data_IF_422991100120
#
_entry.id   IF_422991100120
#
_cell.length_a   1.000
_cell.length_b   1.000
_cell.length_c   1.000
_cell.angle_alpha   90.00
_cell.angle_beta   90.00
_cell.angle_gamma   90.00
#
_symmetry.space_group_name_H-M   'P 1'
#
loop_
_entity.id
_entity.type
_entity.pdbx_description
1 polymer ?
#
# COMPACT_ATOMS: atom_id res chain seq x y z
N UNK A 1 -0.11 -25.43 -2.80
CA UNK A 1 0.33 -25.25 -2.16
C UNK A 1 1.36 -23.50 -2.24
N UNK A 2 0.92 -22.51 -1.88
CA UNK A 2 2.05 -21.51 -2.14
C UNK A 2 2.97 -20.99 -1.23
N UNK A 3 4.38 -21.38 -1.33
CA UNK A 3 5.07 -21.08 -0.32
C UNK A 3 5.40 -19.61 -0.59
N UNK A 4 5.73 -19.30 0.96
CA UNK A 4 6.33 -17.80 1.09
C UNK A 4 7.42 -17.79 2.01
N UNK A 5 8.28 -16.84 1.72
CA UNK A 5 9.29 -16.46 2.15
C UNK A 5 8.83 -15.13 2.77
N UNK A 6 9.00 -15.42 4.73
CA UNK A 6 9.18 -13.67 4.97
C UNK A 6 10.09 -12.49 5.61
N UNK A 7 10.04 -11.49 4.80
CA UNK A 7 11.05 -10.28 5.23
C UNK A 7 10.53 -9.57 6.12
N UNK A 8 10.97 -9.51 7.16
CA UNK A 8 10.45 -8.74 8.46
C UNK A 8 11.84 -7.10 8.19
N UNK A 9 10.83 -5.92 8.80
CA UNK A 9 11.35 -5.05 8.67
C UNK A 9 11.02 -4.12 9.62
N UNK A 10 11.78 -3.26 10.48
CA UNK A 10 11.26 -2.48 11.32
C UNK A 10 11.99 -1.06 11.01
N UNK A 11 10.77 0.29 11.00
CA UNK A 11 11.20 1.63 10.80
C UNK A 11 11.98 1.38 9.54
N UNK A 12 11.89 0.81 8.55
CA UNK A 12 12.23 0.20 7.35
C UNK A 12 13.55 -0.09 6.82
N UNK A 13 14.01 -0.68 8.52
CA UNK A 13 15.45 -1.49 8.18
C UNK A 13 15.16 -3.20 7.97
N UNK A 14 15.55 -3.96 7.11
CA UNK A 14 15.64 -5.26 7.40
C UNK A 14 16.25 -5.71 8.35
N UNK A 15 15.50 -6.69 9.17
CA UNK A 15 15.86 -7.73 10.43
C UNK A 15 16.07 -9.15 9.93
N UNK A 16 17.27 -9.72 10.29
CA UNK A 16 18.15 -11.07 9.94
C UNK A 16 17.69 -11.97 10.80
N UNK A 17 17.17 -12.78 9.92
CA UNK A 17 17.52 -14.20 10.30
C UNK A 17 15.91 -14.55 10.93
N UNK A 18 15.38 -14.13 10.60
CA UNK A 18 13.89 -14.53 11.25
C UNK A 18 13.36 -15.40 10.55
N UNK A 19 12.51 -16.39 11.42
CA UNK A 19 12.56 -17.83 11.10
C UNK A 19 11.16 -18.18 11.00
N UNK A 20 10.56 -17.30 12.23
CA UNK A 20 8.84 -17.95 12.52
C UNK A 20 8.21 -16.51 12.99
N UNK A 21 7.31 -16.59 12.61
CA UNK A 21 6.00 -14.87 12.55
C UNK A 21 4.65 -15.72 13.35
N UNK A 22 4.45 -15.53 14.32
CA UNK A 22 2.93 -15.85 14.51
C UNK A 22 1.93 -15.44 13.88
N UNK A 23 0.47 -15.51 13.74
CA UNK A 23 -0.69 -15.20 12.86
C UNK A 23 -0.66 -14.05 13.47
N UNK A 24 -1.19 -13.03 11.88
CA UNK A 24 -1.36 -11.77 12.53
C UNK A 24 -3.09 -12.13 12.87
N UNK A 25 -3.55 -11.86 13.82
CA UNK A 25 -5.33 -12.13 14.64
C UNK A 25 -5.36 -10.62 14.54
N UNK A 26 -6.91 -10.22 14.30
CA UNK A 26 -7.85 -9.69 14.72
C UNK A 26 -9.07 -9.83 15.06
N UNK A 27 -9.82 -9.33 16.36
CA UNK A 27 -10.94 -10.34 16.59
C UNK A 27 -12.06 -8.86 16.81
N UNK A 28 -13.35 -8.75 16.54
CA UNK A 28 -14.03 -7.97 17.16
C UNK A 28 -15.11 -8.79 17.80
N UNK A 29 -15.11 -8.32 19.00
CA UNK A 29 -16.42 -8.98 20.22
C UNK A 29 -17.85 -8.56 19.19
N UNK A 30 -18.37 -9.51 19.40
CA UNK A 30 -20.36 -9.78 19.12
C UNK A 30 -21.14 -9.32 20.32
N UNK A 31 -21.42 -8.29 20.06
CA UNK A 31 -22.25 -7.93 21.37
C UNK A 31 -24.09 -8.11 20.82
N UNK A 32 -24.71 -8.90 21.79
CA UNK A 32 -26.20 -8.83 21.37
C UNK A 32 -27.04 -8.20 22.08
N UNK A 33 -27.82 -7.33 21.02
CA UNK A 33 -28.60 -6.11 21.79
C UNK A 33 -30.22 -7.03 21.44
N UNK A 34 -31.14 -6.84 22.61
CA UNK A 34 -32.58 -7.16 22.62
C UNK A 34 -33.19 -5.87 22.68
N UNK A 35 -34.10 -6.42 21.54
CA UNK A 35 -35.30 -4.99 22.08
C UNK A 35 -36.46 -5.43 22.67
N UNK A 36 -36.75 -4.39 23.45
CA UNK A 36 -37.77 -4.76 24.64
C UNK A 36 -39.04 -5.14 24.17
N UNK A 37 -39.68 -4.01 23.01
CA UNK A 37 -40.79 -4.18 22.73
C UNK A 37 -40.98 -5.05 21.86
N UNK A 38 -40.18 -6.06 20.89
CA UNK A 38 -40.39 -6.62 19.90
C UNK A 38 -39.92 -8.51 20.26
N UNK A 39 -38.99 -7.99 21.37
CA UNK A 39 -38.43 -9.73 21.81
C UNK A 39 -37.25 -9.66 20.74
N UNK A 40 -36.90 -9.20 19.87
CA UNK A 40 -35.80 -9.57 18.97
C UNK A 40 -34.63 -9.14 19.66
N UNK A 41 -33.28 -9.75 19.31
CA UNK A 41 -32.19 -9.74 18.84
C UNK A 41 -31.86 -9.60 17.94
N UNK A 42 -30.95 -8.74 18.32
CA UNK A 42 -29.77 -8.25 16.75
C UNK A 42 -27.98 -8.20 17.05
N UNK A 43 -26.86 -8.62 16.51
CA UNK A 43 -25.93 -8.92 16.62
C UNK A 43 -25.35 -7.18 16.13
N UNK A 44 -24.59 -6.74 17.08
CA UNK A 44 -24.02 -5.33 16.48
C UNK A 44 -22.28 -6.01 17.18
N UNK A 45 -21.12 -4.95 16.43
CA UNK A 45 -20.07 -4.93 16.53
C UNK A 45 -19.60 -4.30 17.99
N UNK A 46 -18.58 -5.17 18.83
CA UNK A 46 -18.21 -4.59 19.80
C UNK A 46 -16.82 -3.75 19.61
N UNK A 47 -15.65 -4.61 20.59
CA UNK A 47 -14.84 -3.98 20.58
C UNK A 47 -13.67 -4.40 19.63
N UNK A 48 -12.73 -4.24 19.15
CA UNK A 48 -11.91 -4.56 18.28
C UNK A 48 -10.33 -4.45 18.67
N UNK A 49 -10.01 -5.79 18.75
CA UNK A 49 -8.57 -6.37 19.54
C UNK A 49 -8.01 -7.32 18.08
N UNK A 50 -6.45 -6.94 18.77
CA UNK A 50 -5.63 -7.57 17.97
C UNK A 50 -4.16 -8.05 19.12
N UNK A 51 -3.97 -9.39 19.08
CA UNK A 51 -3.16 -10.29 19.43
C UNK A 51 -2.31 -9.82 19.29
N UNK A 52 -1.28 -9.97 20.48
CA UNK A 52 0.36 -10.05 19.91
C UNK A 52 0.44 -10.88 18.82
N UNK A 53 2.00 -10.31 18.56
CA UNK A 53 2.92 -11.05 17.48
C UNK A 53 4.27 -11.66 18.31
N UNK A 54 4.62 -12.52 17.94
CA UNK A 54 5.73 -13.16 18.38
C UNK A 54 6.54 -13.46 16.84
N UNK A 55 7.72 -12.61 16.82
CA UNK A 55 8.51 -12.89 16.10
C UNK A 55 9.53 -13.73 16.53
N UNK A 56 10.29 -14.48 15.88
CA UNK A 56 11.33 -15.65 16.39
C UNK A 56 12.46 -15.68 15.29
N UNK A 57 13.72 -15.55 15.52
CA UNK A 57 14.71 -16.27 15.06
C UNK A 57 16.21 -16.87 15.43
N UNK A 58 17.07 -17.62 14.80
CA UNK A 58 18.14 -18.14 15.72
C UNK A 58 18.81 -17.02 16.10
N UNK A 59 20.01 -17.11 17.00
CA UNK A 59 20.63 -16.17 17.21
C UNK A 59 21.82 -15.86 15.75
N UNK A 60 21.49 -14.15 16.00
CA UNK A 60 22.55 -13.89 15.27
C UNK A 60 22.93 -12.65 15.50
N UNK A 61 24.19 -12.46 14.63
CA UNK A 61 25.10 -11.26 14.97
C UNK A 61 24.83 -9.63 14.72
N UNK A 62 23.50 -9.83 14.20
CA UNK A 62 22.13 -8.48 13.74
C UNK A 62 21.58 -8.36 15.52
N UNK A 63 22.24 -7.09 15.92
CA UNK A 63 21.55 -6.96 17.26
C UNK A 63 20.09 -6.34 17.40
N UNK A 64 19.61 -6.59 15.83
CA UNK A 64 17.99 -5.78 16.40
C UNK A 64 17.30 -6.23 17.48
N UNK A 65 17.13 -7.42 18.06
CA UNK A 65 16.27 -8.03 18.77
C UNK A 65 16.71 -7.21 20.31
N UNK A 66 17.85 -7.97 20.69
CA UNK A 66 18.69 -7.17 21.86
C UNK A 66 18.75 -4.99 21.95
N UNK A 67 18.52 -4.88 20.90
CA UNK A 67 18.49 -3.13 21.32
C UNK A 67 16.93 -2.96 21.33
N UNK A 68 16.00 -3.29 20.49
CA UNK A 68 14.68 -2.85 20.54
C UNK A 68 13.88 -3.87 22.23
N UNK A 69 14.52 -4.42 22.40
CA UNK A 69 14.06 -5.20 23.86
C UNK A 69 14.43 -4.28 25.00
N UNK A 70 15.93 -4.05 25.20
CA UNK A 70 16.31 -2.57 26.00
C UNK A 70 16.05 -1.18 25.79
N UNK A 71 15.26 -1.03 25.13
CA UNK A 71 14.06 0.07 24.80
C UNK A 71 12.55 -0.54 24.63
N UNK A 72 12.05 -1.46 25.53
CA UNK A 72 10.51 -1.55 25.52
C UNK A 72 9.39 -0.51 25.49
N UNK A 73 9.95 0.90 25.79
CA UNK A 73 8.67 2.14 25.17
C UNK A 73 9.09 2.32 24.19
N UNK A 74 9.76 2.12 23.12
CA UNK A 74 10.20 2.64 21.74
C UNK A 74 9.13 2.15 20.60
N UNK A 75 8.33 2.87 20.22
CA UNK A 75 7.04 2.74 19.04
C UNK A 75 8.17 2.46 17.73
N UNK A 76 7.81 1.13 16.90
CA UNK A 76 8.62 1.23 15.27
C UNK A 76 7.07 0.91 14.70
N UNK A 77 7.50 1.24 13.44
CA UNK A 77 6.89 0.56 12.56
C UNK A 77 7.75 -1.43 12.15
N UNK A 78 6.40 -1.78 12.50
CA UNK A 78 6.70 -3.12 11.56
C UNK A 78 6.26 -3.53 10.12
N UNK A 79 7.14 -3.69 9.54
CA UNK A 79 6.46 -4.46 8.29
C UNK A 79 7.02 -6.05 7.80
N UNK A 80 6.03 -6.78 7.72
CA UNK A 80 5.90 -8.04 7.17
C UNK A 80 6.11 -8.19 6.08
N UNK A 81 6.84 -8.93 5.12
CA UNK A 81 6.37 -8.78 3.68
C UNK A 81 6.60 -10.49 2.98
N UNK A 82 5.79 -10.70 3.29
CA UNK A 82 5.35 -12.03 2.02
C UNK A 82 5.77 -11.95 0.85
N UNK A 83 6.46 -12.79 0.32
CA UNK A 83 7.45 -12.85 -1.18
C UNK A 83 6.94 -14.59 -1.29
N UNK A 84 6.02 -14.73 -2.35
CA UNK A 84 5.89 -16.26 -3.16
C UNK A 84 7.28 -17.00 -4.22
N UNK A 85 7.69 -17.97 -3.33
CA UNK A 85 8.71 -18.54 -4.10
C UNK A 85 8.60 -18.81 -5.49
N UNK A 86 7.61 -18.98 -6.02
CA UNK A 86 7.10 -19.67 -7.28
C UNK A 86 6.84 -18.19 -8.66
N UNK A 87 5.87 -17.27 -7.69
CA UNK A 87 5.35 -16.16 -9.24
C UNK A 87 6.17 -14.45 -8.35
N UNK A 88 7.04 -14.84 -7.68
CA UNK A 88 7.41 -13.12 -6.95
C UNK A 88 6.13 -12.69 -6.33
N UNK A 89 4.84 -12.89 -5.89
CA UNK A 89 4.01 -12.08 -5.65
C UNK A 89 4.56 -11.55 -3.94
N UNK A 90 4.41 -10.58 -4.26
CA UNK A 90 4.55 -9.67 -2.57
C UNK A 90 3.62 -8.99 -1.94
N UNK A 91 3.13 -9.38 -0.89
CA UNK A 91 2.20 -9.18 0.27
C UNK A 91 2.63 -8.22 1.41
N UNK A 92 2.99 -7.33 1.36
CA UNK A 92 3.21 -6.52 3.14
C UNK A 92 2.27 -6.42 3.65
N UNK A 93 2.40 -6.65 5.47
CA UNK A 93 1.56 -6.10 5.93
C UNK A 93 2.09 -4.69 7.17
N UNK A 94 1.62 -4.34 7.29
CA UNK A 94 2.44 -3.05 8.02
C UNK A 94 1.67 -2.79 9.67
N UNK A 95 2.30 -3.21 10.39
CA UNK A 95 2.24 -2.46 11.99
C UNK A 95 2.81 -1.37 12.58
N UNK A 96 1.95 -0.10 12.71
CA UNK A 96 2.11 0.86 13.41
C UNK A 96 2.78 0.62 14.60
N UNK A 97 3.12 1.74 15.38
CA UNK A 97 3.44 1.89 16.61
C UNK A 97 3.78 0.60 18.00
N UNK A 98 4.40 -0.01 17.38
CA UNK A 98 4.85 -1.30 17.90
C UNK A 98 5.43 -1.51 18.73
N UNK A 99 5.98 -2.22 20.48
CA UNK A 99 6.02 -2.13 21.11
C UNK A 99 6.59 -3.78 21.94
N UNK A 100 7.72 -3.92 22.53
CA UNK A 100 7.99 -5.25 22.81
C UNK A 100 7.22 -5.22 23.72
N UNK A 101 6.44 -6.12 24.32
CA UNK A 101 5.42 -6.79 25.00
C UNK A 101 6.59 -7.99 25.93
N UNK A 102 7.42 -8.77 25.52
CA UNK A 102 8.29 -9.92 26.16
C UNK A 102 9.67 -10.08 24.92
N UNK A 103 10.51 -10.55 26.01
CA UNK A 103 11.74 -10.73 25.10
C UNK A 103 11.83 -12.12 25.34
N UNK A 104 12.41 -12.87 25.18
CA UNK A 104 12.98 -14.67 25.56
C UNK A 104 14.09 -14.74 24.38
N UNK A 105 15.26 -15.80 25.13
CA UNK A 105 15.98 -16.43 24.90
C UNK A 105 16.34 -17.67 25.19
N UNK A 106 15.81 -18.52 24.58
CA UNK A 106 15.70 -20.45 24.90
C UNK A 106 16.78 -20.88 24.31
N UNK A 107 18.13 -20.93 24.44
CA UNK A 107 18.71 -21.83 24.32
C UNK A 107 18.50 -23.22 24.23
N UNK A 108 18.62 -24.37 23.49
CA UNK A 108 18.89 -25.90 22.92
C UNK A 108 19.89 -26.69 23.49
N UNK A 109 20.55 -27.01 24.50
CA UNK A 109 21.89 -27.52 25.13
C UNK A 109 22.09 -28.83 24.27
N UNK A 110 21.01 -29.47 23.79
CA UNK A 110 21.38 -31.05 23.09
C UNK A 110 21.17 -30.56 21.72
N UNK A 111 20.36 -29.62 21.04
CA UNK A 111 20.21 -29.27 19.45
C UNK A 111 22.14 -28.54 19.35
N UNK A 112 22.29 -27.36 20.46
CA UNK A 112 23.36 -26.48 20.09
C UNK A 112 22.62 -25.09 19.69
N UNK A 113 21.76 -25.30 19.62
CA UNK A 113 20.70 -24.20 18.64
C UNK A 113 20.01 -23.39 19.74
N UNK A 114 20.31 -22.09 19.44
CA UNK A 114 19.60 -20.87 20.37
C UNK A 114 18.49 -20.31 19.37
N UNK A 115 17.28 -19.80 20.10
CA UNK A 115 15.86 -19.01 19.35
C UNK A 115 16.02 -18.06 20.66
N UNK A 116 15.82 -16.56 19.48
CA UNK A 116 15.64 -15.37 19.96
C UNK A 116 13.57 -15.08 20.04
N UNK A 117 12.97 -14.58 20.68
CA UNK A 117 11.38 -14.88 20.30
C UNK A 117 10.82 -12.99 21.05
N UNK A 118 10.85 -12.69 20.18
CA UNK A 118 10.70 -11.10 20.58
C UNK A 118 8.71 -10.84 20.33
N UNK A 119 8.13 -10.57 21.42
CA UNK A 119 7.06 -10.50 21.43
C UNK A 119 6.60 -9.14 21.06
N UNK A 120 5.79 -8.89 20.48
CA UNK A 120 5.19 -7.55 19.71
C UNK A 120 3.67 -7.23 19.89
N UNK A 121 3.31 -6.33 20.71
CA UNK A 121 1.89 -5.72 21.10
C UNK A 121 2.05 -4.58 19.82
N UNK A 122 0.76 -4.56 19.35
CA UNK A 122 0.09 -3.22 18.12
C UNK A 122 -1.27 -2.98 18.76
N UNK A 123 -1.38 -2.06 17.76
CA UNK A 123 -3.48 -1.47 18.14
C UNK A 123 -3.94 -2.22 16.83
N UNK A 124 -3.37 -2.18 15.92
CA UNK A 124 -4.09 -2.46 14.09
C UNK A 124 -2.77 -2.59 13.33
N UNK A 125 -3.29 -3.63 12.26
CA UNK A 125 -2.54 -4.06 11.53
C UNK A 125 -3.40 -3.93 10.32
N UNK A 126 -2.42 -3.52 8.82
CA UNK A 126 -3.04 -3.38 7.73
C UNK A 126 -2.09 -4.06 7.01
N UNK A 127 -3.11 -4.43 5.58
CA UNK A 127 -2.28 -4.88 4.49
C UNK A 127 -1.95 -3.74 3.75
N UNK A 128 -0.95 -3.52 3.29
CA UNK A 128 -0.32 -2.62 2.48
C UNK A 128 -0.62 -2.59 1.11
N UNK A 129 -1.63 -2.24 0.34
CA UNK A 129 -1.90 -2.17 -0.67
C UNK A 129 -0.52 -1.21 -1.55
N UNK A 130 -0.27 -2.71 -2.82
CA UNK A 130 0.93 -2.18 -3.27
C UNK A 130 0.52 -0.90 -4.35
N UNK A 131 1.29 -0.23 -4.66
CA UNK A 131 1.10 0.98 -5.76
C UNK A 131 0.77 0.40 -6.92
N UNK A 132 -0.16 0.81 -7.70
CA UNK A 132 -0.98 0.44 -8.78
C UNK A 132 0.15 0.26 -9.79
N UNK A 133 0.61 1.01 -10.15
CA UNK A 133 2.26 1.01 -11.11
C UNK A 133 3.13 -0.16 -10.61
N UNK A 134 3.38 -0.72 -9.57
CA UNK A 134 4.14 -2.16 -8.92
C UNK A 134 3.66 -3.18 -9.56
N UNK A 135 1.48 -2.67 -9.27
CA UNK A 135 1.31 -4.37 -9.51
C UNK A 135 1.22 -4.37 -11.38
N UNK A 136 1.22 -3.09 -11.99
CA UNK A 136 1.08 -3.39 -13.33
C UNK A 136 2.80 -3.67 -14.61
N UNK A 137 3.66 -3.31 -12.93
CA UNK A 137 5.10 -4.40 -13.51
C UNK A 137 5.09 -5.12 -13.41
N UNK A 138 4.95 -5.82 -12.41
CA UNK A 138 4.62 -7.67 -11.91
C UNK A 138 4.01 -8.06 -12.95
N UNK A 139 2.38 -7.61 -13.24
CA UNK A 139 1.96 -8.52 -14.33
C UNK A 139 2.74 -8.52 -15.44
N UNK A 140 3.07 -7.38 -16.32
CA UNK A 140 3.62 -7.19 -17.42
C UNK A 140 4.68 -8.57 -16.99
N UNK A 141 5.63 -8.27 -16.28
CA UNK A 141 6.74 -9.09 -16.15
C UNK A 141 6.40 -10.43 -15.84
N UNK A 142 5.24 -10.88 -14.95
CA UNK A 142 4.45 -12.33 -15.63
C UNK A 142 4.18 -12.89 -16.88
N UNK A 143 4.06 -11.66 -17.42
CA UNK A 143 3.19 -11.96 -18.85
C UNK A 143 4.63 -12.22 -20.19
N UNK A 144 6.19 -11.27 -19.55
CA UNK A 144 6.60 -10.83 -21.10
C UNK A 144 6.04 -9.31 -21.43
N UNK A 145 4.80 -8.75 -20.99
CA UNK A 145 4.41 -7.90 -21.75
C UNK A 145 4.97 -6.18 -21.07
N UNK A 146 4.81 -5.05 -21.96
CA UNK A 146 5.16 -4.33 -21.67
C UNK A 146 3.94 -3.37 -21.10
N UNK A 147 4.30 -2.60 -20.22
CA UNK A 147 3.31 -1.37 -19.30
C UNK A 147 2.98 -0.39 -20.42
N UNK A 148 2.06 -0.29 -20.42
CA UNK A 148 1.24 0.94 -21.36
C UNK A 148 0.78 1.85 -20.30
N UNK A 149 1.05 3.06 -20.14
CA UNK A 149 0.43 3.85 -19.25
C UNK A 149 -0.47 4.64 -20.19
N UNK A 150 -1.41 5.24 -19.87
CA UNK A 150 -2.43 6.03 -20.62
C UNK A 150 -2.91 7.17 -19.45
N UNK A 151 -2.72 8.12 -19.92
CA UNK A 151 -2.91 9.28 -19.32
C UNK A 151 -4.50 9.84 -19.59
N UNK A 152 -5.38 9.74 -19.16
CA UNK A 152 -6.66 9.56 -19.36
C UNK A 152 -7.37 11.01 -18.65
N UNK A 153 -6.66 12.31 -18.92
CA UNK A 153 -7.07 13.62 -18.62
C UNK A 153 -6.32 14.27 -19.92
N UNK A 154 -5.35 13.74 -20.46
CA UNK A 154 -4.94 14.20 -21.64
C UNK A 154 -5.24 13.45 -22.83
N UNK A 155 -6.57 12.49 -22.88
CA UNK A 155 -7.36 11.85 -23.30
C UNK A 155 -8.68 12.72 -23.84
N UNK A 156 -9.08 13.36 -22.47
CA UNK A 156 -10.04 13.69 -22.61
C UNK A 156 -9.81 15.67 -23.66
N UNK A 157 -11.02 15.21 -24.82
CA UNK A 157 -10.91 16.80 -25.57
C UNK A 157 -12.48 17.14 -25.35
N UNK A 158 -12.31 18.52 -25.69
CA UNK A 158 -14.00 19.10 -26.07
C UNK A 158 -14.40 18.70 -26.85
N UNK A 159 -13.82 17.48 -27.52
CA UNK A 159 -14.56 16.70 -28.98
C UNK A 159 -14.48 15.65 -28.68
N UNK A 160 -15.99 14.99 -28.45
CA UNK A 160 -16.18 13.35 -28.44
C UNK A 160 -15.55 12.38 -29.31
N UNK A 161 -15.60 12.63 -30.63
CA UNK A 161 -15.06 12.29 -31.75
C UNK A 161 -13.52 12.15 -31.88
N UNK A 162 -12.38 13.29 -31.22
CA UNK A 162 -11.34 13.00 -31.19
C UNK A 162 -10.60 12.45 -29.83
N UNK A 163 -11.48 12.58 -28.81
CA UNK A 163 -11.50 11.69 -27.33
C UNK A 163 -11.26 10.42 -27.83
N UNK A 164 -12.44 9.78 -28.33
CA UNK A 164 -12.60 8.55 -29.13
C UNK A 164 -11.43 8.21 -30.52
N UNK A 165 -11.49 8.63 -31.19
CA UNK A 165 -10.16 8.09 -31.82
C UNK A 165 -9.04 7.92 -31.49
N UNK A 166 -8.18 8.67 -30.11
CA UNK A 166 -7.11 8.71 -29.23
C UNK A 166 -7.12 7.72 -28.80
N UNK A 167 -8.46 7.44 -27.60
CA UNK A 167 -8.33 6.29 -27.16
C UNK A 167 -8.11 4.55 -28.07
N UNK A 168 -9.11 4.82 -29.19
CA UNK A 168 -9.16 3.74 -30.03
C UNK A 168 -7.74 3.15 -30.50
N UNK A 169 -6.91 4.45 -30.74
CA UNK A 169 -5.61 4.31 -31.55
C UNK A 169 -4.72 4.01 -30.08
N UNK A 170 -4.79 4.17 -29.30
CA UNK A 170 -3.64 3.97 -27.62
C UNK A 170 -4.24 2.35 -27.82
N UNK A 171 -5.70 2.09 -27.41
CA UNK A 171 -5.74 0.64 -27.11
C UNK A 171 -5.62 -0.58 -28.42
N UNK A 172 -5.46 -0.09 -29.89
CA UNK A 172 -5.17 -0.45 -30.93
C UNK A 172 -3.10 -0.97 -30.43
N UNK A 173 -2.86 0.43 -30.07
CA UNK A 173 -1.17 -0.37 -30.16
C UNK A 173 -1.12 -1.13 -28.70
N UNK A 174 -1.73 -1.13 -27.44
CA UNK A 174 -1.72 -2.16 -26.56
C UNK A 174 -1.93 -3.55 -26.90
N UNK A 175 -3.05 -3.53 -27.80
CA UNK A 175 -3.43 -4.79 -27.90
C UNK A 175 -2.30 -5.90 -28.90
N UNK A 176 -1.80 -4.69 -29.91
CA UNK A 176 -0.79 -5.44 -30.75
C UNK A 176 0.60 -5.62 -29.79
N UNK A 177 0.80 -5.02 -28.92
CA UNK A 177 1.91 -5.34 -27.96
C UNK A 177 1.86 -6.61 -26.81
N UNK A 178 0.24 -7.22 -26.67
CA UNK A 178 -0.12 -7.47 -25.48
C UNK A 178 -0.12 -6.68 -24.46
N UNK A 179 0.14 -5.86 -24.10
CA UNK A 179 0.57 -4.80 -23.27
C UNK A 179 -0.37 -5.00 -21.79
N UNK A 180 0.48 -4.33 -20.68
CA UNK A 180 -0.56 -3.97 -18.91
C UNK A 180 -1.08 -2.86 -19.50
N UNK A 181 -1.90 -2.47 -19.49
CA UNK A 181 -2.37 -1.07 -19.45
C UNK A 181 -2.97 -0.26 -17.90
N UNK A 182 -2.04 0.48 -18.13
CA UNK A 182 -2.14 1.17 -16.40
C UNK A 182 -3.23 2.86 -17.16
N UNK A 183 -4.17 3.04 -15.60
CA UNK A 183 -4.90 4.13 -16.15
C UNK A 183 -4.62 5.23 -15.10
N UNK A 184 -3.87 6.17 -15.50
CA UNK A 184 -4.29 7.16 -14.52
C UNK A 184 -4.41 8.22 -14.93
N UNK A 185 -4.81 9.62 -13.44
CA UNK A 185 -5.96 10.39 -13.34
C UNK A 185 -7.42 10.18 -13.87
N UNK A 186 -7.69 8.60 -13.23
CA UNK A 186 -8.96 8.07 -13.76
C UNK A 186 -10.37 8.74 -12.67
N UNK A 187 -9.91 9.59 -12.20
CA UNK A 187 -10.46 10.79 -11.28
C UNK A 187 -11.20 11.81 -12.65
N UNK A 188 -10.46 12.07 -13.13
CA UNK A 188 -10.86 12.92 -14.60
C UNK A 188 -12.30 12.67 -14.88
N UNK A 189 -12.18 11.17 -15.43
CA UNK A 189 -13.87 10.63 -16.10
C UNK A 189 -15.12 10.47 -14.85
N UNK A 190 -14.38 11.20 -13.50
CA UNK A 190 -15.11 10.89 -12.56
C UNK A 190 -15.95 12.25 -11.81
N UNK A 191 -15.00 13.25 -12.16
CA UNK A 191 -15.09 14.22 -12.20
C UNK A 191 -16.54 15.15 -11.57
N UNK A 192 -17.56 14.65 -12.91
CA UNK A 192 -18.74 15.50 -13.09
C UNK A 192 -19.65 14.20 -12.66
N UNK A 193 -19.92 14.59 -11.02
CA UNK A 193 -20.99 13.76 -10.41
C UNK A 193 -21.76 15.10 -10.00
N UNK A 194 -21.34 16.05 -9.68
CA UNK A 194 -23.02 16.99 -8.44
C UNK A 194 -23.68 17.66 -9.69
N UNK A 195 -25.19 17.66 -8.93
CA UNK A 195 -25.74 18.30 -8.79
C UNK A 195 -26.44 18.62 -10.57
N UNK A 196 -27.67 17.89 -11.04
CA UNK A 196 -27.94 18.36 -12.25
C UNK A 196 -29.05 20.00 -12.06
N UNK A 197 -27.99 20.70 -13.04
CA UNK A 197 -28.59 22.07 -13.32
C UNK A 197 -28.29 22.38 -14.21
N UNK A 198 -28.39 21.79 -15.88
CA UNK A 198 -28.58 22.69 -16.72
C UNK A 198 -28.71 21.92 -18.05
N UNK A 199 -29.80 22.07 -19.19
CA UNK A 199 -29.74 21.37 -19.95
C UNK A 199 -28.94 20.56 -21.21
N UNK A 200 -27.91 21.22 -20.80
CA UNK A 200 -26.49 21.04 -21.67
C UNK A 200 -25.84 19.78 -20.99
N UNK A 201 -26.24 18.89 -19.63
CA UNK A 201 -25.20 18.29 -19.27
C UNK A 201 -25.84 16.69 -19.96
N UNK A 202 -26.14 16.55 -20.91
CA UNK A 202 -26.81 15.13 -21.26
C UNK A 202 -25.59 14.61 -22.16
N UNK A 203 -24.63 15.60 -22.67
CA UNK A 203 -23.69 14.95 -23.15
C UNK A 203 -22.35 14.29 -22.93
N UNK A 204 -22.07 15.12 -21.74
CA UNK A 204 -20.89 14.67 -21.00
C UNK A 204 -21.06 12.88 -19.80
N UNK A 205 -22.05 12.81 -20.03
CA UNK A 205 -22.37 11.03 -19.54
C UNK A 205 -22.48 9.95 -20.39
N UNK A 206 -22.48 10.29 -21.40
CA UNK A 206 -22.71 9.58 -23.15
C UNK A 206 -21.23 9.02 -22.91
N UNK A 207 -20.33 9.94 -23.04
CA UNK A 207 -18.98 9.66 -23.04
C UNK A 207 -18.10 8.96 -22.34
N UNK A 208 -18.14 8.74 -20.81
CA UNK A 208 -18.08 7.74 -19.98
C UNK A 208 -18.37 6.55 -20.25
N UNK A 209 -19.94 5.78 -20.18
CA UNK A 209 -20.05 4.54 -20.54
C UNK A 209 -19.65 4.40 -21.94
N UNK A 210 -19.64 4.67 -23.03
CA UNK A 210 -18.90 4.27 -24.29
C UNK A 210 -17.29 4.54 -24.11
N UNK A 211 -16.72 5.15 -23.04
CA UNK A 211 -15.60 5.02 -22.61
C UNK A 211 -15.26 3.44 -22.29
N UNK A 212 -15.81 3.52 -21.26
CA UNK A 212 -15.97 2.11 -20.09
C UNK A 212 -16.34 0.78 -21.03
N UNK A 213 -17.39 0.64 -22.22
CA UNK A 213 -17.47 -0.13 -22.74
C UNK A 213 -16.50 -1.08 -23.78
N UNK A 214 -15.60 0.72 -24.37
CA UNK A 214 -14.08 0.03 -24.98
C UNK A 214 -13.35 -0.36 -24.24
N UNK A 215 -12.98 0.19 -22.85
CA UNK A 215 -12.00 -0.62 -22.01
C UNK A 215 -11.92 -1.96 -22.18
N UNK A 216 -13.83 -2.11 -21.07
CA UNK A 216 -13.75 -3.67 -21.07
C UNK A 216 -13.57 -5.00 -21.78
N UNK A 217 -14.05 -3.90 -23.49
CA UNK A 217 -13.00 -4.90 -24.25
C UNK A 217 -12.11 -5.48 -24.95
N UNK A 218 -11.27 -4.85 -24.15
CA UNK A 218 -10.04 -4.72 -24.79
C UNK A 218 -9.09 -5.97 -23.22
N UNK A 219 -8.68 -7.45 -24.00
CA UNK A 219 -8.63 -8.63 -23.72
C UNK A 219 -7.60 -8.82 -23.09
N UNK A 220 -6.35 -7.44 -22.52
CA UNK A 220 -5.32 -7.72 -21.74
C UNK A 220 -5.88 -7.34 -20.02
N UNK A 221 -5.11 -7.09 -19.26
CA UNK A 221 -5.07 -6.48 -18.03
C UNK A 221 -5.17 -5.48 -18.12
N UNK A 222 -6.46 -4.49 -17.25
CA UNK A 222 -6.38 -3.08 -16.84
C UNK A 222 -6.00 -2.73 -15.41
N UNK A 223 -5.17 -1.64 -15.29
CA UNK A 223 -5.21 -1.32 -14.16
C UNK A 223 -5.32 0.14 -13.62
N UNK A 224 -6.09 0.34 -13.24
CA UNK A 224 -6.91 1.73 -12.28
C UNK A 224 -6.11 2.87 -11.33
N UNK A 225 -5.12 4.07 -11.43
CA UNK A 225 -5.09 4.29 -10.34
C UNK A 225 -6.27 4.72 -10.14
N UNK A 226 -6.44 4.73 -8.49
CA UNK A 226 -7.89 5.41 -7.80
C UNK A 226 -7.26 6.39 -7.32
N UNK A 227 -8.25 7.44 -6.98
CA UNK A 227 -8.04 9.04 -6.76
C UNK A 227 -7.54 8.45 -5.04
N UNK A 228 -6.34 9.23 -4.99
CA UNK A 228 -5.63 9.21 -3.25
C UNK A 228 -3.72 9.97 -3.53
N UNK A 229 -3.87 10.84 -2.67
CA UNK A 229 -2.38 11.06 -2.56
C UNK A 229 -1.30 11.19 -3.70
N UNK A 230 -1.56 12.05 -4.23
CA UNK A 230 -0.11 12.24 -5.55
C UNK A 230 1.13 12.72 -4.73
N UNK A 231 2.23 11.64 -4.99
CA UNK A 231 3.31 12.28 -4.31
C UNK A 231 4.06 13.57 -4.32
N UNK A 232 4.33 14.09 -3.26
CA UNK A 232 5.39 15.35 -3.01
C UNK A 232 6.39 14.42 -3.06
N UNK A 233 6.87 13.98 -4.32
CA UNK A 233 8.26 14.03 -4.93
C UNK A 233 8.97 14.93 -6.21
N UNK A 234 8.88 16.13 -6.00
CA UNK A 234 9.58 16.86 -6.64
C UNK A 234 10.71 18.19 -5.96
N UNK A 235 12.14 17.71 -6.31
CA UNK A 235 12.91 18.74 -6.09
C UNK A 235 12.93 20.07 -6.46
N UNK A 236 13.77 20.37 -5.47
CA UNK A 236 13.91 22.49 -5.46
C UNK A 236 15.22 22.19 -4.70
N UNK A 237 16.29 21.78 -5.32
CA UNK A 237 17.99 22.33 -5.03
C UNK A 237 17.98 22.84 -6.08
N UNK A 238 18.52 24.06 -5.69
CA UNK A 238 19.44 25.12 -6.79
C UNK A 238 19.17 26.48 -7.07
N UNK A 239 19.38 27.46 -6.04
CA UNK A 239 19.61 29.09 -5.82
C UNK A 239 20.26 30.02 -5.17
N UNK A 240 21.52 29.61 -5.66
CA UNK A 240 22.44 30.23 -5.43
C UNK A 240 22.60 31.48 -5.99
N UNK A 241 22.51 32.90 -4.84
CA UNK A 241 23.46 34.51 -5.19
C UNK A 241 22.68 34.65 -4.18
N UNK A 242 24.04 35.57 -3.29
CA UNK A 242 25.23 35.96 -3.20
C UNK A 242 25.26 37.39 -2.64
N UNK A 243 26.36 37.33 -1.73
CA UNK A 243 27.42 38.50 -1.02
C UNK A 243 25.92 39.72 -0.58
N UNK A 244 25.96 39.63 0.93
CA UNK A 244 26.31 41.04 1.78
C UNK A 244 26.86 40.70 2.89
N UNK A 245 28.17 41.33 3.09
CA UNK A 245 29.14 41.31 4.28
C UNK A 245 29.16 42.87 4.76
N UNK A 246 28.79 42.86 6.05
CA UNK A 246 29.24 43.97 6.51
C UNK A 246 28.63 44.06 8.24
N UNK A 247 29.51 44.22 8.73
CA UNK A 247 30.44 44.28 9.76
C UNK A 247 29.85 43.88 11.23
N UNK A 248 30.41 43.76 12.37
CA UNK A 248 30.07 43.13 13.48
C UNK A 248 30.64 44.27 14.53
N UNK A 249 29.81 45.35 14.92
CA UNK A 249 30.47 46.73 15.85
C UNK A 249 29.30 47.31 16.13
N UNK A 250 28.18 46.88 17.34
CA UNK A 250 27.51 47.54 18.30
C UNK A 250 27.70 47.23 19.76
N UNK A 251 28.01 47.98 20.37
CA UNK A 251 28.58 47.31 22.35
C UNK A 251 27.13 47.52 22.79
N UNK A 252 27.42 46.93 24.15
CA UNK A 252 26.07 46.08 25.00
C UNK A 252 25.14 47.22 26.12
N UNK A 253 24.31 45.96 26.36
CA UNK A 253 23.69 46.50 27.39
C UNK A 253 23.49 45.18 28.67
#
# INVERSE_FOLDING_TARGET
MRNFAVEVRWDGQAVGGVSVVTPLRSSTDVITVRDGGTGASFHVPGRADTDSITVSRGVSDDLAFDLWARGPVLRKTVELTLVDTSDGLTVTYRLPDCWVAGYTVAPDIDTGTVVESLTLSTGRWQRVTPLVAELAERLAGERAAPVRRIDVAALLSRFQTETTAKLEAELARAQESGAVLLLDEADALFTRRTTVQDAHDRYANVDVDALLERLSAYPGPILVEAPGHGGQGGHGAGGTNGTDDTDPTRPPS
#
